data_IF_079734938468
#
_entry.id   IF_079734938468
#
_cell.length_a   1.000
_cell.length_b   1.000
_cell.length_c   1.000
_cell.angle_alpha   90.00
_cell.angle_beta   90.00
_cell.angle_gamma   90.00
#
_symmetry.space_group_name_H-M   'P 1'
#
loop_
_entity.id
_entity.type
_entity.pdbx_description
1 polymer ?
#
# COMPACT_ATOMS: atom_id res chain seq x y z
N UNK A 1 19.56 -7.57 12.28
CA UNK A 1 18.79 -7.85 11.48
C UNK A 1 19.26 -9.20 10.36
N UNK A 2 20.45 -9.53 10.67
CA UNK A 2 20.81 -10.83 10.28
C UNK A 2 19.90 -12.18 10.38
N UNK A 3 19.89 -11.86 12.35
CA UNK A 3 19.65 -13.31 12.74
C UNK A 3 17.77 -13.47 12.79
N UNK A 4 16.88 -12.37 11.81
CA UNK A 4 15.60 -13.31 11.78
C UNK A 4 15.89 -13.99 10.14
N UNK A 5 16.36 -14.09 9.60
CA UNK A 5 16.28 -14.63 8.10
C UNK A 5 16.99 -16.27 8.24
N UNK A 6 18.22 -16.96 9.43
CA UNK A 6 18.68 -17.59 10.01
C UNK A 6 17.45 -18.75 10.53
N UNK A 7 16.74 -17.88 11.43
CA UNK A 7 15.35 -19.18 11.87
C UNK A 7 14.43 -19.18 10.89
N UNK A 8 14.59 -18.82 9.52
CA UNK A 8 12.88 -19.28 8.85
C UNK A 8 13.45 -20.92 7.87
N UNK A 9 14.57 -20.68 7.47
CA UNK A 9 14.93 -22.14 7.10
C UNK A 9 14.85 -23.24 8.01
N UNK A 10 14.64 -23.04 9.25
CA UNK A 10 14.19 -24.35 10.30
C UNK A 10 13.39 -24.74 10.09
N UNK A 11 12.46 -23.74 9.37
CA UNK A 11 10.83 -24.36 9.68
C UNK A 11 10.40 -24.76 8.36
N UNK A 12 11.05 -24.74 7.64
CA UNK A 12 10.89 -25.46 5.55
C UNK A 12 10.02 -26.59 5.83
N UNK A 13 9.12 -27.14 5.44
CA UNK A 13 9.04 -28.59 5.02
C UNK A 13 9.67 -29.15 3.97
N UNK A 14 10.93 -30.13 3.88
CA UNK A 14 12.15 -30.52 2.88
C UNK A 14 11.07 -30.87 1.78
N UNK A 15 9.93 -31.21 1.69
CA UNK A 15 9.26 -31.90 0.44
C UNK A 15 8.54 -31.18 -0.18
N UNK A 16 7.69 -29.73 0.48
CA UNK A 16 6.91 -28.55 -0.51
C UNK A 16 7.93 -27.60 -0.41
N UNK A 17 9.21 -27.37 0.45
CA UNK A 17 9.92 -25.99 0.38
C UNK A 17 9.30 -25.10 1.09
N UNK A 18 7.87 -25.19 1.75
CA UNK A 18 7.13 -24.25 1.98
C UNK A 18 7.45 -24.16 3.78
N UNK A 19 7.35 -22.94 4.49
CA UNK A 19 6.89 -23.36 6.00
C UNK A 19 5.59 -24.15 6.44
N UNK A 20 6.01 -24.98 7.23
CA UNK A 20 5.52 -26.10 7.57
C UNK A 20 3.73 -25.97 8.10
N UNK A 21 2.92 -26.73 7.26
CA UNK A 21 1.40 -26.23 7.42
C UNK A 21 0.73 -27.74 8.36
N UNK A 22 0.06 -27.62 9.01
CA UNK A 22 -0.22 -28.49 10.25
C UNK A 22 1.32 -29.71 10.14
N UNK A 23 2.45 -29.24 11.08
CA UNK A 23 3.52 -29.57 11.46
C UNK A 23 3.30 -31.25 12.24
N UNK A 24 3.98 -32.04 11.26
CA UNK A 24 3.95 -33.22 12.05
C UNK A 24 5.81 -33.64 12.10
N UNK A 25 5.51 -34.87 13.61
CA UNK A 25 7.10 -34.94 14.11
C UNK A 25 7.05 -36.31 13.18
N UNK A 26 7.92 -37.19 12.89
CA UNK A 26 7.96 -38.91 12.51
C UNK A 26 8.33 -39.15 13.64
N UNK A 27 8.55 -40.75 14.13
CA UNK A 27 9.39 -41.11 15.18
C UNK A 27 11.03 -41.08 14.80
N UNK A 28 11.58 -40.64 13.83
CA UNK A 28 12.97 -40.43 13.70
C UNK A 28 13.40 -38.71 13.74
N UNK A 29 12.16 -37.98 14.17
CA UNK A 29 12.67 -36.53 14.70
C UNK A 29 12.58 -35.59 13.55
N UNK A 30 12.25 -36.59 12.56
CA UNK A 30 12.16 -35.18 11.28
C UNK A 30 10.68 -34.79 11.26
N UNK A 31 10.18 -33.82 10.51
CA UNK A 31 9.28 -32.74 10.63
C UNK A 31 9.05 -32.79 9.12
N UNK A 32 7.94 -32.64 8.93
CA UNK A 32 7.04 -32.24 7.60
C UNK A 32 5.67 -32.02 7.82
N UNK A 33 5.21 -30.80 6.53
CA UNK A 33 3.40 -30.79 6.45
C UNK A 33 2.97 -32.13 6.76
N UNK A 34 1.29 -32.50 7.57
CA UNK A 34 0.85 -33.45 7.41
C UNK A 34 0.84 -33.89 6.16
N UNK A 35 0.26 -33.30 5.39
CA UNK A 35 -0.46 -33.56 3.90
C UNK A 35 0.72 -34.21 3.02
N UNK A 36 2.01 -33.83 2.41
CA UNK A 36 3.09 -33.79 2.45
C UNK A 36 3.66 -35.16 2.79
N UNK A 37 3.85 -35.80 3.84
CA UNK A 37 4.56 -37.02 4.08
C UNK A 37 3.45 -38.10 3.49
N UNK A 38 2.03 -37.90 4.31
CA UNK A 38 0.94 -38.57 4.13
C UNK A 38 0.74 -38.67 2.29
N UNK A 39 1.48 -37.93 1.75
CA UNK A 39 1.42 -38.71 0.25
C UNK A 39 2.49 -39.07 -0.39
N UNK A 40 3.83 -39.37 0.51
CA UNK A 40 4.83 -39.98 0.02
C UNK A 40 4.65 -41.26 0.77
N UNK A 41 3.65 -41.10 1.64
CA UNK A 41 3.59 -42.68 2.08
C UNK A 41 2.58 -43.32 1.37
N UNK A 42 1.21 -42.75 0.84
CA UNK A 42 0.47 -43.39 0.01
C UNK A 42 1.00 -43.67 -1.66
N UNK A 43 1.97 -43.00 -2.01
CA UNK A 43 2.69 -43.85 -2.74
C UNK A 43 3.17 -45.36 -2.63
N UNK A 44 3.75 -45.35 -1.27
CA UNK A 44 4.67 -46.28 -0.97
C UNK A 44 3.89 -47.92 -0.50
N UNK A 45 2.51 -47.21 -0.37
CA UNK A 45 1.96 -48.00 0.33
C UNK A 45 1.40 -49.52 0.27
N UNK A 46 1.60 -49.81 -1.11
CA UNK A 46 1.94 -51.32 -1.70
C UNK A 46 2.70 -52.15 -1.32
N UNK A 47 4.43 -51.04 -0.87
CA UNK A 47 5.27 -52.16 0.35
C UNK A 47 5.22 -52.59 1.27
N UNK A 48 4.08 -51.74 2.38
CA UNK A 48 4.08 -51.65 3.61
C UNK A 48 5.09 -51.76 4.26
N UNK A 49 5.96 -50.92 3.57
CA UNK A 49 7.66 -50.08 4.48
C UNK A 49 7.16 -49.05 4.00
N UNK A 50 7.27 -47.71 5.33
CA UNK A 50 7.15 -46.21 4.76
C UNK A 50 8.37 -46.19 5.25
N UNK A 51 8.94 -44.91 4.26
CA UNK A 51 10.10 -44.22 4.87
C UNK A 51 9.96 -43.11 5.00
N UNK A 52 10.96 -42.42 5.89
CA UNK A 52 11.56 -40.87 5.70
C UNK A 52 12.15 -40.47 4.77
N UNK A 53 11.67 -39.46 4.04
CA UNK A 53 12.26 -38.40 3.11
C UNK A 53 13.80 -38.25 2.79
N UNK A 54 14.06 -37.72 4.38
CA UNK A 54 14.80 -37.33 4.73
C UNK A 54 16.24 -38.00 5.22
N UNK A 55 15.91 -39.56 5.97
CA UNK A 55 17.34 -39.91 6.80
C UNK A 55 16.60 -41.35 5.88
N UNK A 56 15.90 -41.76 5.40
CA UNK A 56 15.69 -42.84 4.56
C UNK A 56 15.25 -44.05 5.80
N UNK A 57 15.04 -43.49 7.07
CA UNK A 57 14.85 -44.95 8.24
C UNK A 57 13.40 -44.88 7.51
N UNK A 58 13.25 -46.27 7.95
CA UNK A 58 11.92 -46.77 7.83
C UNK A 58 11.32 -47.40 8.69
N UNK A 59 9.96 -47.67 8.57
CA UNK A 59 8.82 -47.67 9.84
C UNK A 59 7.71 -48.61 9.12
N UNK A 60 7.51 -49.90 9.72
CA UNK A 60 6.18 -50.85 9.85
C UNK A 60 5.97 -51.23 11.27
N UNK A 61 4.32 -50.81 11.32
CA UNK A 61 3.58 -50.34 10.46
C UNK A 61 3.66 -48.96 10.39
N UNK A 62 2.59 -48.41 9.65
CA UNK A 62 2.37 -46.32 9.28
C UNK A 62 2.81 -45.93 10.45
N UNK A 63 3.34 -45.31 10.97
CA UNK A 63 3.46 -44.56 11.93
C UNK A 63 2.26 -43.32 11.69
N UNK A 64 1.42 -43.68 13.19
CA UNK A 64 0.55 -42.60 13.16
C UNK A 64 0.66 -40.78 13.29
N UNK A 65 0.52 -40.25 12.48
CA UNK A 65 0.79 -38.41 12.11
C UNK A 65 -0.34 -38.09 13.54
N UNK A 66 0.49 -36.99 14.33
CA UNK A 66 -0.12 -36.22 15.15
C UNK A 66 0.50 -35.14 14.90
N UNK A 67 -0.75 -33.88 15.10
CA UNK A 67 -0.26 -32.49 14.76
C UNK A 67 0.72 -32.33 16.11
N UNK A 68 2.34 -31.74 15.62
CA UNK A 68 2.97 -31.23 16.51
C UNK A 68 2.53 -29.40 16.82
N UNK A 69 2.24 -29.80 18.26
CA UNK A 69 1.55 -28.16 18.27
C UNK A 69 2.18 -27.11 18.82
N UNK A 70 3.60 -27.69 19.10
CA UNK A 70 4.78 -26.83 19.84
C UNK A 70 5.43 -26.23 18.23
N UNK A 71 5.83 -26.52 17.27
CA UNK A 71 6.02 -26.42 15.88
C UNK A 71 4.95 -25.59 15.13
N UNK A 72 3.76 -26.18 15.57
CA UNK A 72 3.12 -25.11 14.61
C UNK A 72 3.06 -24.08 15.56
N UNK A 73 2.80 -23.79 16.88
CA UNK A 73 2.68 -22.23 17.42
C UNK A 73 4.17 -21.36 16.96
N UNK A 74 5.13 -22.21 17.35
CA UNK A 74 6.15 -21.33 16.75
C UNK A 74 6.25 -20.74 15.24
N UNK A 75 5.68 -22.01 14.36
CA UNK A 75 5.55 -21.14 12.64
C UNK A 75 4.22 -20.24 13.12
N UNK A 76 3.24 -20.09 13.78
CA UNK A 76 2.35 -18.96 13.69
C UNK A 76 3.04 -17.81 14.36
N UNK A 77 3.97 -18.49 15.50
CA UNK A 77 4.54 -16.85 15.83
C UNK A 77 5.28 -16.14 15.04
N UNK A 78 5.71 -17.48 14.25
CA UNK A 78 6.87 -16.46 13.12
C UNK A 78 6.10 -15.84 12.05
N UNK A 79 4.92 -16.42 11.81
CA UNK A 79 4.14 -15.45 10.76
C UNK A 79 3.31 -14.47 11.33
N UNK A 80 3.06 -14.41 12.57
CA UNK A 80 2.32 -13.29 12.79
C UNK A 80 3.58 -12.25 13.65
N UNK A 81 5.02 -12.76 13.41
CA UNK A 81 6.11 -11.84 13.49
C UNK A 81 5.85 -10.45 12.31
N UNK A 82 5.78 -11.75 11.48
CA UNK A 82 5.71 -10.99 9.82
C UNK A 82 4.38 -10.15 9.74
N UNK A 83 3.35 -10.66 10.51
CA UNK A 83 1.81 -10.01 10.18
C UNK A 83 1.51 -8.65 11.08
N UNK A 84 2.48 -8.74 12.01
CA UNK A 84 2.47 -7.43 13.20
C UNK A 84 3.49 -6.19 12.79
N UNK A 85 3.97 -6.45 11.58
CA UNK A 85 4.24 -5.27 10.50
C UNK A 85 3.04 -4.50 9.45
N UNK A 86 1.74 -5.60 9.63
CA UNK A 86 0.76 -4.88 8.57
C UNK A 86 -0.83 -4.40 9.27
N UNK A 87 -0.42 -3.47 9.77
CA UNK A 87 -1.57 -3.21 10.07
C UNK A 87 -2.65 -2.53 9.29
N UNK A 88 -4.05 -2.79 9.74
CA UNK A 88 -5.08 -2.54 8.56
C UNK A 88 -4.53 -0.89 8.40
N UNK A 89 -5.12 -0.44 6.95
CA UNK A 89 -5.20 0.79 6.58
C UNK A 89 -5.91 1.69 7.12
N UNK A 90 -5.55 2.56 8.10
CA UNK A 90 -6.29 3.76 8.66
C UNK A 90 -6.71 4.93 7.80
N UNK A 91 -7.26 5.50 8.02
CA UNK A 91 -7.52 6.67 7.43
C UNK A 91 -6.07 8.11 7.09
N UNK A 92 -5.88 8.21 6.26
CA UNK A 92 -4.67 8.64 5.33
C UNK A 92 -3.84 8.06 5.38
N UNK A 93 -3.97 6.43 5.66
CA UNK A 93 -2.81 5.87 4.89
C UNK A 93 -2.61 5.40 3.72
N UNK A 94 -1.77 4.67 3.05
CA UNK A 94 -1.60 4.59 1.64
C UNK A 94 -1.72 2.69 1.83
N UNK A 95 -2.71 2.33 0.94
CA UNK A 95 -3.54 1.17 0.84
C UNK A 95 -2.66 0.50 0.01
N UNK A 96 -1.97 -1.09 0.25
CA UNK A 96 -1.33 -2.23 -0.75
C UNK A 96 -2.80 -2.39 -1.67
N UNK A 97 -2.19 -2.56 -2.95
CA UNK A 97 -2.97 -2.21 -4.21
C UNK A 97 -3.24 -4.02 -4.13
N UNK A 98 -2.49 -4.76 -3.99
CA UNK A 98 -2.32 -6.40 -4.91
C UNK A 98 -3.49 -6.73 -3.47
N UNK A 99 -3.44 -6.75 -2.23
CA UNK A 99 -4.53 -7.36 -1.13
C UNK A 99 -5.83 -7.57 -1.99
N UNK A 100 -6.46 -8.64 -1.65
CA UNK A 100 -7.53 -9.08 -2.01
C UNK A 100 -8.85 -9.09 -0.83
N UNK A 101 -9.57 -8.24 -0.85
CA UNK A 101 -10.63 -7.79 0.34
C UNK A 101 -9.94 -6.92 1.33
N UNK A 102 -9.77 -7.20 2.28
CA UNK A 102 -8.95 -6.28 3.86
C UNK A 102 -7.87 -5.76 2.99
N UNK A 103 -8.16 -4.52 3.16
CA UNK A 103 -6.65 -3.50 2.37
C UNK A 103 -5.52 -3.57 3.86
N UNK A 104 -4.35 -3.59 3.53
CA UNK A 104 -3.62 -3.51 4.60
C UNK A 104 -2.89 -2.21 3.94
N UNK A 105 -1.61 -1.58 5.64
CA UNK A 105 -1.07 -0.33 5.10
C UNK A 105 -0.29 -0.76 4.03
N UNK A 106 0.38 -0.06 3.22
CA UNK A 106 2.06 -0.37 2.15
C UNK A 106 2.36 0.28 2.96
N UNK A 107 3.94 -0.40 3.08
CA UNK A 107 5.04 -0.07 3.10
C UNK A 107 5.88 0.58 2.30
N UNK A 108 5.96 0.30 1.30
CA UNK A 108 6.96 0.84 -0.44
C UNK A 108 6.01 0.95 -1.25
N UNK A 109 6.07 1.46 -2.37
CA UNK A 109 5.74 1.66 -3.72
C UNK A 109 6.93 1.29 -4.77
N UNK A 110 6.60 0.92 -5.65
CA UNK A 110 7.49 0.52 -6.58
C UNK A 110 7.22 1.50 -7.89
N UNK A 111 8.44 2.75 -8.05
CA UNK A 111 8.03 2.85 -8.91
C UNK A 111 8.12 2.29 -10.68
N UNK A 112 8.61 1.04 -10.86
CA UNK A 112 8.39 -0.02 -11.66
C UNK A 112 6.85 -0.67 -12.42
N UNK A 113 6.30 -1.09 -11.15
CA UNK A 113 5.33 -1.55 -11.37
C UNK A 113 4.03 -0.81 -11.07
N UNK A 114 4.47 0.44 -10.32
CA UNK A 114 3.23 1.02 -10.03
C UNK A 114 2.08 1.06 -9.32
N UNK A 115 2.89 0.39 -8.10
CA UNK A 115 2.14 -0.75 -7.07
C UNK A 115 2.31 -0.24 -5.56
N UNK A 116 1.64 -0.20 -4.63
CA UNK A 116 2.18 0.14 -3.76
C UNK A 116 1.52 -1.42 -2.63
N UNK A 117 2.72 -1.70 -2.21
CA UNK A 117 2.80 -3.08 -0.80
C UNK A 117 2.99 -3.01 0.24
N UNK A 118 2.12 -3.84 1.17
CA UNK A 118 2.43 -3.98 2.11
C UNK A 118 2.96 -4.76 2.38
N UNK A 119 3.98 -5.42 3.87
CA UNK A 119 4.92 -6.14 4.08
C UNK A 119 5.03 -7.17 3.40
N UNK A 120 3.83 -8.14 3.56
CA UNK A 120 4.05 -9.46 3.06
C UNK A 120 4.52 -9.41 0.85
N UNK A 121 3.25 -8.10 0.76
CA UNK A 121 3.11 -8.02 -0.90
C UNK A 121 4.35 -7.63 -1.62
N UNK A 122 5.35 -7.30 -0.37
CA UNK A 122 6.58 -6.51 -1.19
C UNK A 122 7.33 -7.94 -0.75
N UNK A 123 7.63 -8.45 -0.03
CA UNK A 123 8.96 -9.50 0.57
C UNK A 123 8.75 -10.32 -0.78
N UNK A 124 7.03 -10.49 -1.15
CA UNK A 124 6.89 -11.64 -2.58
C UNK A 124 7.26 -10.72 -3.84
N UNK A 125 7.28 -9.55 -3.98
CA UNK A 125 7.48 -8.91 -4.97
C UNK A 125 9.12 -8.86 -5.10
N UNK A 126 10.02 -8.43 -3.90
CA UNK A 126 11.47 -8.95 -4.14
C UNK A 126 11.93 -10.34 -4.34
N UNK A 127 10.89 -10.92 -4.16
CA UNK A 127 11.82 -12.28 -4.03
C UNK A 127 11.45 -12.73 -6.11
N UNK A 128 10.26 -12.36 -5.95
CA UNK A 128 9.99 -12.57 -7.65
C UNK A 128 11.33 -12.17 -8.35
N UNK A 129 11.19 -10.55 -8.05
CA UNK A 129 12.40 -9.60 -8.97
C UNK A 129 14.11 -9.97 -8.33
N UNK A 130 14.34 -10.64 -7.84
CA UNK A 130 15.66 -10.79 -7.38
C UNK A 130 16.89 -10.58 -7.94
N UNK A 131 16.28 -11.16 -9.47
CA UNK A 131 17.45 -10.73 -10.59
C UNK A 131 17.48 -9.38 -11.21
N UNK A 132 16.70 -8.41 -11.28
CA UNK A 132 16.32 -7.41 -11.61
C UNK A 132 15.38 -6.51 -10.48
N UNK A 133 15.89 -5.87 -9.74
CA UNK A 133 16.04 -4.87 -8.61
C UNK A 133 15.05 -3.37 -9.71
N UNK A 134 13.47 -3.96 -9.13
CA UNK A 134 12.61 -2.46 -9.20
C UNK A 134 13.38 -1.41 -8.25
N UNK A 135 12.97 0.05 -8.77
CA UNK A 135 13.07 1.20 -7.83
C UNK A 135 11.65 1.09 -6.79
N UNK A 136 12.49 0.74 -5.42
CA UNK A 136 11.43 0.88 -4.54
C UNK A 136 11.53 2.73 -3.35
N UNK A 137 10.11 2.80 -3.28
CA UNK A 137 10.02 4.21 -2.42
C UNK A 137 9.32 3.90 -1.58
N UNK A 138 9.09 5.01 0.07
CA UNK A 138 8.21 4.91 0.59
C UNK A 138 6.69 5.13 0.45
N UNK A 139 6.04 4.27 0.98
CA UNK A 139 4.48 4.09 0.37
C UNK A 139 3.91 5.67 0.47
N UNK A 140 3.64 5.85 -1.18
CA UNK A 140 2.76 7.46 -1.66
C UNK A 140 1.44 6.79 -2.14
N UNK A 141 0.19 7.87 -1.91
CA UNK A 141 -0.83 7.70 -2.64
C UNK A 141 -0.87 8.52 -3.93
N UNK A 142 0.02 9.07 -3.85
CA UNK A 142 1.22 10.07 -5.26
C UNK A 142 1.40 9.68 -6.39
N UNK A 143 1.47 8.21 -6.11
CA UNK A 143 2.62 7.13 -7.40
C UNK A 143 2.21 7.71 -9.12
N UNK A 144 0.62 8.12 -9.15
CA UNK A 144 0.46 8.78 -10.20
C UNK A 144 1.06 10.01 -11.29
N UNK A 145 1.29 10.56 -9.66
CA UNK A 145 1.51 12.25 -10.22
C UNK A 145 3.34 12.02 -10.28
N UNK A 146 3.68 10.65 -10.34
CA UNK A 146 5.41 10.15 -10.40
C UNK A 146 5.85 9.83 -12.11
N UNK A 147 4.30 10.04 -12.87
CA UNK A 147 4.02 9.38 -14.46
C UNK A 147 3.90 10.69 -15.20
N UNK A 148 4.92 10.93 -16.24
CA UNK A 148 4.63 12.07 -17.43
C UNK A 148 3.47 11.53 -17.99
N UNK A 149 2.86 12.44 -18.15
CA UNK A 149 1.43 12.13 -18.64
C UNK A 149 0.98 12.34 -20.31
N UNK A 150 2.35 12.32 -21.11
CA UNK A 150 2.42 12.18 -22.64
C UNK A 150 3.32 10.90 -22.60
N UNK A 151 4.48 10.41 -21.75
CA UNK A 151 4.98 9.40 -21.79
C UNK A 151 4.66 8.14 -21.41
N UNK A 152 4.25 7.83 -20.21
CA UNK A 152 3.93 7.06 -19.26
C UNK A 152 5.08 7.04 -18.98
N UNK A 153 5.89 7.39 -18.81
CA UNK A 153 7.01 6.87 -17.70
C UNK A 153 7.75 7.45 -16.70
N UNK A 154 8.10 7.37 -16.05
CA UNK A 154 8.54 7.51 -14.61
C UNK A 154 9.38 9.24 -14.65
N UNK A 155 8.55 10.18 -13.80
CA UNK A 155 9.40 11.83 -13.76
C UNK A 155 10.87 11.65 -13.06
N UNK A 156 12.17 11.54 -14.12
CA UNK A 156 13.32 11.16 -13.44
C UNK A 156 14.35 12.62 -13.12
N UNK A 157 14.02 13.45 -14.10
CA UNK A 157 14.80 14.62 -14.57
C UNK A 157 13.96 15.95 -14.03
N UNK A 158 14.69 17.36 -13.60
CA UNK A 158 14.11 17.99 -13.05
C UNK A 158 14.79 19.32 -14.35
N UNK A 159 13.71 19.96 -15.30
CA UNK A 159 14.07 21.04 -16.35
C UNK A 159 13.77 22.12 -15.36
N UNK A 160 15.48 23.05 -15.17
CA UNK A 160 15.36 24.31 -14.03
C UNK A 160 14.58 25.18 -14.95
N UNK A 161 14.56 25.09 -16.56
CA UNK A 161 14.04 25.71 -17.47
C UNK A 161 12.71 26.28 -17.30
N UNK A 162 12.08 25.23 -16.79
CA UNK A 162 10.55 25.26 -16.61
C UNK A 162 10.12 25.05 -15.63
N UNK A 163 11.05 24.63 -14.69
CA UNK A 163 10.66 24.47 -13.45
C UNK A 163 9.71 23.16 -12.78
N UNK A 164 10.35 22.20 -14.05
CA UNK A 164 8.91 21.01 -13.60
C UNK A 164 10.07 19.76 -13.52
N UNK A 165 9.25 18.60 -13.09
CA UNK A 165 9.95 17.27 -13.26
C UNK A 165 9.43 16.84 -14.52
N UNK A 166 10.46 16.41 -15.14
CA UNK A 166 10.07 15.09 -16.84
C UNK A 166 10.60 14.27 -16.67
N UNK A 167 10.61 13.62 -17.92
CA UNK A 167 10.64 11.63 -17.96
C UNK A 167 11.78 11.97 -18.77
N UNK A 168 13.16 11.35 -19.24
CA UNK A 168 13.81 10.58 -20.19
C UNK A 168 13.84 10.75 -21.49
N UNK A 169 12.06 10.93 -22.45
CA UNK A 169 12.33 10.96 -23.75
C UNK A 169 11.45 12.63 -23.55
N UNK A 170 10.97 13.17 -22.19
CA UNK A 170 10.67 14.31 -22.33
C UNK A 170 12.23 15.37 -22.45
N UNK A 171 13.29 15.03 -22.57
CA UNK A 171 14.83 15.49 -22.44
C UNK A 171 15.16 15.31 -24.03
N UNK A 172 15.10 15.18 -24.76
CA UNK A 172 14.93 14.41 -26.19
C UNK A 172 14.03 14.81 -27.13
N UNK A 173 12.76 15.25 -26.82
CA UNK A 173 12.06 15.72 -27.76
C UNK A 173 11.48 17.11 -27.60
N UNK A 174 11.39 17.31 -26.54
CA UNK A 174 10.71 18.98 -25.96
C UNK A 174 11.32 19.45 -24.87
N UNK A 175 12.76 19.15 -24.35
CA UNK A 175 13.64 19.76 -23.54
C UNK A 175 14.80 19.53 -24.19
N UNK A 176 15.04 20.03 -24.96
CA UNK A 176 16.67 19.16 -26.02
C UNK A 176 17.74 20.22 -25.35
N UNK A 177 17.58 21.52 -25.44
CA UNK A 177 18.13 22.93 -24.78
C UNK A 177 18.12 23.55 -23.90
N UNK A 178 16.94 22.74 -23.10
CA UNK A 178 16.65 23.35 -21.75
C UNK A 178 18.12 22.49 -20.71
N UNK A 179 18.28 23.51 -19.40
CA UNK A 179 18.32 23.46 -18.28
C UNK A 179 18.27 22.20 -17.62
N UNK A 180 19.23 20.92 -17.77
CA UNK A 180 18.75 19.62 -17.00
C UNK A 180 18.84 19.39 -16.06
N UNK A 181 19.02 18.81 -14.84
CA UNK A 181 19.66 18.20 -13.81
C UNK A 181 18.75 16.73 -13.43
N UNK A 182 19.15 15.87 -13.19
CA UNK A 182 19.14 14.64 -12.51
C UNK A 182 18.04 14.95 -11.18
N UNK A 183 16.83 14.06 -11.13
CA UNK A 183 15.95 14.67 -9.85
C UNK A 183 16.79 14.30 -8.46
N UNK A 184 17.60 13.41 -8.60
CA UNK A 184 18.36 12.79 -7.55
C UNK A 184 19.58 14.11 -6.44
N UNK A 185 20.50 15.16 -7.49
CA UNK A 185 20.97 16.08 -6.89
C UNK A 185 20.10 17.43 -6.92
N UNK A 186 19.06 17.47 -6.86
CA UNK A 186 18.25 18.20 -6.24
C UNK A 186 17.93 17.94 -4.41
N UNK A 187 18.08 16.98 -3.63
CA UNK A 187 17.83 15.79 -3.43
C UNK A 187 17.51 17.08 -2.00
N UNK A 188 17.15 17.15 -0.91
CA UNK A 188 15.75 16.89 -0.49
C UNK A 188 14.38 16.53 -1.12
N UNK A 189 14.00 15.11 -0.72
CA UNK A 189 12.95 14.74 -1.17
C UNK A 189 11.50 15.28 -1.11
N UNK A 190 11.01 16.42 -0.44
CA UNK A 190 10.12 17.76 -0.12
C UNK A 190 9.92 18.49 -1.22
N UNK A 191 11.02 18.26 -2.72
CA UNK A 191 10.65 19.00 -4.07
C UNK A 191 9.95 18.54 -4.97
N UNK A 192 10.25 17.02 -5.27
CA UNK A 192 9.09 16.60 -6.98
C UNK A 192 7.97 16.57 -6.27
N UNK A 193 7.90 16.52 -5.34
CA UNK A 193 6.23 17.10 -5.29
C UNK A 193 5.80 17.99 -5.19
N UNK A 194 6.52 19.05 -4.50
CA UNK A 194 6.22 21.04 -3.87
C UNK A 194 5.92 21.29 -5.55
N UNK A 195 6.49 20.94 -6.37
CA UNK A 195 6.45 22.19 -8.09
C UNK A 195 5.21 22.33 -8.16
N UNK A 196 4.49 20.68 -8.44
CA UNK A 196 3.36 20.97 -9.01
C UNK A 196 2.40 21.49 -8.21
N UNK A 197 2.34 21.42 -6.62
CA UNK A 197 1.79 22.02 -5.65
C UNK A 197 1.35 23.62 -5.97
N UNK A 198 2.64 24.13 -5.80
CA UNK A 198 2.94 25.40 -5.94
C UNK A 198 1.86 26.26 -6.55
N UNK A 199 2.14 25.19 -8.34
CA UNK A 199 1.88 26.80 -9.18
C UNK A 199 0.49 26.48 -9.27
N UNK A 200 -0.04 25.27 -9.23
CA UNK A 200 -1.34 24.78 -8.93
C UNK A 200 -2.22 25.15 -7.79
N UNK A 201 -1.97 25.51 -6.69
CA UNK A 201 -2.55 26.07 -5.67
C UNK A 201 -2.49 27.86 -5.87
N UNK A 202 -1.45 28.25 -6.48
CA UNK A 202 -0.93 29.71 -6.65
C UNK A 202 -1.92 30.50 -8.16
N UNK A 203 -2.14 29.40 -8.90
CA UNK A 203 -3.17 29.53 -10.01
C UNK A 203 -4.81 29.70 -9.70
N UNK A 204 -5.06 28.62 -9.30
CA UNK A 204 -6.61 28.49 -8.50
C UNK A 204 -6.82 29.46 -7.11
N UNK A 205 -5.51 29.96 -6.45
CA UNK A 205 -6.20 31.14 -5.74
C UNK A 205 -5.93 32.42 -5.94
N UNK A 206 -4.79 32.90 -7.23
CA UNK A 206 -5.16 34.06 -8.06
C UNK A 206 -7.00 34.15 -8.97
N UNK A 207 -7.28 32.75 -9.36
CA UNK A 207 -8.13 32.78 -10.06
C UNK A 207 -9.51 33.07 -9.14
N UNK A 208 -9.62 32.04 -8.05
CA UNK A 208 -10.28 32.74 -7.11
C UNK A 208 -10.50 34.43 -6.29
N UNK A 209 -9.52 34.71 -6.01
CA UNK A 209 -8.85 36.13 -5.72
C UNK A 209 -10.00 37.34 -7.32
N UNK A 210 -9.61 36.95 -8.87
CA UNK A 210 -9.91 37.93 -9.24
C UNK A 210 -11.39 37.42 -9.75
N UNK A 211 -12.13 36.12 -9.16
CA UNK A 211 -13.72 35.91 -9.54
C UNK A 211 -13.93 36.78 -8.26
N UNK A 212 -13.65 36.66 -7.01
CA UNK A 212 -14.48 37.74 -5.32
C UNK A 212 -14.25 39.24 -5.98
N UNK A 213 -13.19 39.75 -6.47
CA UNK A 213 -12.85 40.99 -7.17
C UNK A 213 -14.10 40.92 -8.35
N UNK A 214 -15.01 40.48 -9.32
CA UNK A 214 -16.02 40.43 -10.61
C UNK A 214 -17.19 41.53 -9.97
N UNK A 215 -17.41 42.73 -10.55
CA UNK A 215 -18.81 43.42 -9.96
C UNK A 215 -20.18 42.41 -9.94
N UNK A 216 -20.17 41.32 -10.88
CA UNK A 216 -21.14 39.96 -10.57
C UNK A 216 -21.07 39.54 -9.35
N UNK A 217 -20.18 39.23 -8.92
CA UNK A 217 -19.84 38.14 -7.38
C UNK A 217 -20.02 39.53 -6.45
N UNK A 218 -19.44 40.72 -6.01
CA UNK A 218 -20.46 41.29 -5.76
C UNK A 218 -21.53 42.01 -5.28
N UNK A 219 -22.38 42.06 -6.38
CA UNK A 219 -23.44 42.44 -6.28
C UNK A 219 -24.98 41.32 -6.21
N UNK A 220 -24.20 40.15 -6.51
CA UNK A 220 -24.98 38.61 -5.68
C UNK A 220 -24.61 38.98 -4.29
N UNK A 221 -23.64 39.32 -4.22
CA UNK A 221 -23.30 39.35 -2.02
C UNK A 221 -24.14 39.88 -1.64
N UNK A 222 -24.55 41.34 -2.48
CA UNK A 222 -25.01 42.37 -1.75
C UNK A 222 -26.42 41.99 -1.88
N UNK A 223 -26.73 41.25 -2.98
CA UNK A 223 -28.59 40.86 -3.32
C UNK A 223 -28.94 39.55 -2.24
N UNK A 224 -28.24 38.95 -2.12
CA UNK A 224 -27.92 37.84 -1.01
C UNK A 224 -27.98 38.68 0.84
N UNK A 225 -27.40 39.19 0.98
CA UNK A 225 -27.41 39.82 1.93
C UNK A 225 -28.53 40.92 2.37
N UNK A 226 -28.80 41.77 1.04
CA UNK A 226 -30.64 42.02 1.46
C UNK A 226 -31.67 41.03 1.47
N UNK A 227 -31.46 39.76 0.90
CA UNK A 227 -32.51 38.74 0.90
C UNK A 227 -32.40 38.23 2.12
N UNK A 228 -31.57 38.00 3.02
CA UNK A 228 -30.95 37.46 4.20
C UNK A 228 -31.62 38.20 4.91
N UNK A 229 -31.22 39.84 5.05
CA UNK A 229 -32.27 40.88 5.84
C UNK A 229 -33.45 40.87 5.87
N UNK A 230 -34.27 40.53 4.78
CA UNK A 230 -35.44 40.69 4.23
C UNK A 230 -36.09 39.52 5.29
N UNK A 231 -35.52 38.33 5.00
CA UNK A 231 -36.08 37.07 5.37
C UNK A 231 -36.08 37.13 6.94
N UNK A 232 -35.32 37.60 7.58
CA UNK A 232 -35.14 38.02 9.00
C UNK A 232 -35.96 39.18 9.49
N UNK A 233 -36.27 40.13 8.53
CA UNK A 233 -37.23 40.96 9.55
C UNK A 233 -38.52 40.32 9.20
N UNK A 234 -38.81 39.60 7.86
CA UNK A 234 -40.06 39.12 7.93
C UNK A 234 -40.82 37.67 9.05
N UNK A 235 -39.85 37.28 9.68
CA UNK A 235 -39.32 36.45 10.54
C UNK A 235 -39.61 36.74 12.04
N UNK A 236 -38.86 38.11 12.06
CA UNK A 236 -39.26 38.74 13.47
C UNK A 236 -40.88 39.39 13.75
N UNK A 237 -41.69 40.17 12.20
CA UNK A 237 -42.65 40.19 12.18
C UNK A 237 -43.78 39.13 12.39
N UNK A 238 -43.03 37.75 12.12
CA UNK A 238 -44.51 36.66 12.32
C UNK A 238 -43.97 35.85 13.78
N UNK A 239 -43.03 36.62 14.74
CA UNK A 239 -43.44 36.35 16.24
C UNK A 239 -44.35 37.26 16.96
N UNK A 240 -43.72 38.42 16.31
CA UNK A 240 -44.72 39.08 17.35
C UNK A 240 -46.26 39.32 17.09
N UNK A 241 -46.56 39.12 15.69
CA UNK A 241 -48.43 38.64 15.29
C UNK A 241 -48.98 37.25 16.33
N UNK A 242 -47.71 36.42 16.75
CA UNK A 242 -48.36 35.38 17.54
C UNK A 242 -47.95 35.50 18.89
N UNK A 243 -47.23 35.96 19.51
CA UNK A 243 -47.08 36.54 20.93
C UNK A 243 -48.67 37.43 21.25
N UNK A 244 -49.06 38.48 20.40
CA UNK A 244 -50.03 39.19 20.44
C UNK A 244 -51.59 38.18 20.62
N UNK A 245 -51.44 37.44 19.85
CA UNK A 245 -52.97 36.27 19.85
C UNK A 245 -52.85 35.48 20.72
N UNK A 246 -51.27 35.36 21.86
CA UNK A 246 -51.25 34.06 22.98
C UNK A 246 -51.78 34.64 24.32
N UNK A 247 -52.55 35.97 24.14
CA UNK A 247 -52.49 36.53 25.75
C UNK A 247 -54.10 37.19 25.37
N UNK A 248 -55.15 36.32 24.80
CA UNK A 248 -56.21 36.73 24.86
C UNK A 248 -56.83 35.40 24.71
N UNK A 249 -56.82 34.12 25.54
CA UNK A 249 -57.48 33.29 25.69
C UNK A 249 -56.87 32.76 26.97
#
# INVERSE_FOLDING_TARGET
MAEARVFQDEFLCPVCLDLLKDPVAIPCGHSYCKSCITDCWDQEDQKRVYSCPQCRQTFSPRPALARNTMLAEVVEKLKKTRLSADCDAGAGDVQCDVCTGRKYKAVKSCLVCLNSYCQNHLEQHESLFKGKRHNLTDATGRLQEMICQKHEKILEVFCRTDQKCICMLCTIIEHKNHDIVPAADQRTEKQVFKTRNKVKTQRRDAELEQLSHTQDHIQFLQVTQIYKNRVRVDLSRSCCDRDSQRNTS
#
